data_IF_774248818694
#
_entry.id   IF_774248818694
#
_cell.length_a   1.000
_cell.length_b   1.000
_cell.length_c   1.000
_cell.angle_alpha   90.00
_cell.angle_beta   90.00
_cell.angle_gamma   90.00
#
_symmetry.space_group_name_H-M   'P 1'
#
loop_
_entity.id
_entity.type
_entity.pdbx_description
1 polymer ?
#
# COMPACT_ATOMS: atom_id res chain seq x y z
N UNK A 1 18.40 16.02 7.13
CA UNK A 1 16.86 15.59 7.30
C UNK A 1 16.17 14.76 8.56
N UNK A 2 15.07 15.83 8.41
CA UNK A 2 14.12 14.68 9.88
C UNK A 2 13.86 13.51 9.63
N UNK A 3 13.65 12.29 10.07
CA UNK A 3 13.13 10.87 9.84
C UNK A 3 11.93 11.18 9.46
N UNK A 4 10.90 12.30 9.71
CA UNK A 4 9.81 12.53 9.43
C UNK A 4 9.80 13.01 8.01
N UNK A 5 10.94 13.69 7.67
CA UNK A 5 10.26 13.80 5.74
C UNK A 5 11.40 12.56 5.36
N UNK A 6 11.87 12.17 5.60
CA UNK A 6 12.64 10.68 4.97
C UNK A 6 11.03 9.78 4.84
N UNK A 7 10.90 9.76 5.96
CA UNK A 7 9.45 8.58 5.77
C UNK A 7 8.25 9.17 4.97
N UNK A 8 8.25 10.34 5.27
CA UNK A 8 7.01 11.20 3.93
C UNK A 8 6.93 10.91 2.52
N UNK A 9 8.64 10.81 2.32
CA UNK A 9 9.15 10.40 0.92
C UNK A 9 9.03 9.36 0.52
N UNK A 10 9.42 8.19 1.46
CA UNK A 10 9.16 6.75 1.47
C UNK A 10 7.68 6.25 1.19
N UNK A 11 7.01 6.61 1.91
CA UNK A 11 5.51 6.44 2.33
C UNK A 11 5.08 6.81 0.94
N UNK A 12 5.23 8.28 0.42
CA UNK A 12 4.56 8.49 -0.79
C UNK A 12 4.71 7.74 -2.05
N UNK A 13 6.48 7.43 -2.43
CA UNK A 13 6.75 6.91 -3.15
C UNK A 13 6.33 5.47 -3.32
N UNK A 14 6.26 4.34 -1.84
CA UNK A 14 6.16 3.71 -1.65
C UNK A 14 4.94 3.10 -1.96
N UNK A 15 3.64 4.28 -1.41
CA UNK A 15 1.92 3.90 -1.64
C UNK A 15 1.91 4.37 -2.63
N UNK A 16 3.02 5.31 -3.88
CA UNK A 16 2.19 5.32 -5.33
C UNK A 16 2.43 3.92 -5.76
N UNK A 17 3.50 3.20 -5.86
CA UNK A 17 3.99 2.16 -6.62
C UNK A 17 3.54 1.27 -6.16
N UNK A 18 2.73 0.71 -4.85
CA UNK A 18 1.83 -0.10 -4.78
C UNK A 18 0.68 0.25 -5.04
N UNK A 19 -0.01 1.41 -5.53
CA UNK A 19 -1.42 1.78 -5.85
C UNK A 19 -1.53 0.86 -7.30
N UNK A 20 -0.23 1.40 -8.21
CA UNK A 20 -0.15 0.67 -9.80
C UNK A 20 -0.13 -0.42 -9.71
N UNK A 21 1.13 -1.26 -8.65
CA UNK A 21 0.73 -2.64 -8.72
C UNK A 21 -0.51 -3.29 -8.25
N UNK A 22 -1.32 -2.70 -7.79
CA UNK A 22 -2.66 -3.27 -6.93
C UNK A 22 -3.68 -3.20 -8.06
N UNK A 23 -3.77 -1.78 -8.77
CA UNK A 23 -4.85 -1.08 -10.19
C UNK A 23 -4.21 -2.12 -11.17
N UNK A 24 -3.19 -2.33 -11.29
CA UNK A 24 -2.49 -3.40 -12.40
C UNK A 24 -2.61 -4.65 -12.28
N UNK A 25 -3.52 -5.19 -11.52
CA UNK A 25 -3.49 -6.65 -11.31
C UNK A 25 -4.65 -6.59 -10.97
N UNK A 26 -5.25 -5.26 -10.25
CA UNK A 26 -6.86 -5.49 -10.89
C UNK A 26 -7.53 -5.91 -12.08
N UNK A 27 -6.92 -4.48 -12.86
CA UNK A 27 -7.46 -5.31 -14.36
C UNK A 27 -6.89 -6.76 -15.29
N UNK A 28 -5.93 -7.21 -14.54
CA UNK A 28 -5.77 -8.71 -14.21
C UNK A 28 -6.97 -9.47 -14.27
N UNK A 29 -7.53 -9.37 -12.92
CA UNK A 29 -8.43 -10.02 -12.02
C UNK A 29 -10.06 -9.59 -12.26
N UNK A 30 -10.34 -8.27 -13.39
CA UNK A 30 -11.40 -7.96 -14.16
C UNK A 30 -12.27 -9.24 -14.44
N UNK A 31 -11.88 -10.08 -15.22
CA UNK A 31 -12.68 -11.15 -15.62
C UNK A 31 -12.66 -12.64 -14.53
N UNK A 32 -12.19 -11.87 -13.33
CA UNK A 32 -12.34 -13.87 -12.51
C UNK A 32 -13.88 -13.68 -11.40
N UNK A 33 -14.08 -14.64 -11.50
CA UNK A 33 -15.14 -14.81 -10.45
C UNK A 33 -15.38 -13.51 -9.64
N UNK A 34 -16.69 -13.06 -9.39
CA UNK A 34 -16.64 -11.88 -8.53
C UNK A 34 -16.11 -12.64 -6.58
N UNK A 35 -16.19 -13.51 -6.31
CA UNK A 35 -15.26 -13.70 -4.87
C UNK A 35 -14.13 -13.30 -5.08
N UNK A 36 -13.25 -13.98 -6.12
CA UNK A 36 -11.91 -13.80 -5.60
C UNK A 36 -11.77 -11.98 -6.46
N UNK A 37 -12.45 -11.29 -6.76
CA UNK A 37 -12.40 -9.93 -6.58
C UNK A 37 -12.35 -9.82 -5.77
N UNK A 38 -13.52 -9.52 -5.12
CA UNK A 38 -13.81 -9.13 -3.48
C UNK A 38 -12.93 -9.41 -2.40
N UNK A 39 -12.62 -10.88 -2.66
CA UNK A 39 -10.90 -11.34 -1.68
C UNK A 39 -9.91 -10.41 -1.81
N UNK A 40 -9.68 -10.26 -3.23
CA UNK A 40 -8.49 -9.49 -3.41
C UNK A 40 -8.60 -8.21 -3.42
N UNK A 41 -9.77 -7.54 -3.47
CA UNK A 41 -9.59 -5.96 -3.44
C UNK A 41 -9.64 -5.52 -1.62
N UNK A 42 -10.31 -6.86 -0.83
CA UNK A 42 -10.32 -6.41 0.89
C UNK A 42 -8.82 -7.01 0.97
N UNK A 43 -8.12 -7.95 0.69
CA UNK A 43 -6.52 -7.50 0.99
C UNK A 43 -5.74 -6.60 0.62
N UNK A 44 -6.04 -6.17 -0.97
CA UNK A 44 -5.61 -4.99 -1.68
C UNK A 44 -5.33 -3.77 -0.90
N UNK A 45 -6.66 -3.63 -0.02
CA UNK A 45 -6.81 -2.36 0.56
C UNK A 45 -6.44 -2.28 1.85
N UNK A 46 -6.23 -3.80 2.58
CA UNK A 46 -5.55 -3.84 4.32
C UNK A 46 -3.87 -4.21 4.25
N UNK A 47 -3.35 -4.17 3.06
CA UNK A 47 -1.96 -4.92 2.49
C UNK A 47 -1.00 -3.50 3.07
N UNK A 48 -1.39 -2.62 2.84
CA UNK A 48 -0.49 -1.07 2.84
C UNK A 48 -0.68 -0.71 4.51
N UNK A 49 -1.60 -1.24 5.25
CA UNK A 49 -1.69 -0.84 6.47
C UNK A 49 -0.59 -0.66 7.49
N UNK A 50 0.30 -2.23 6.91
CA UNK A 50 1.43 -2.92 7.70
C UNK A 50 2.70 -1.45 7.61
N UNK A 51 3.16 -1.83 6.20
CA UNK A 51 3.77 -0.41 5.64
C UNK A 51 3.58 0.87 6.29
N UNK A 52 3.05 1.27 6.45
CA UNK A 52 2.63 2.74 7.07
C UNK A 52 2.48 2.67 8.08
N UNK A 53 2.20 1.62 8.79
CA UNK A 53 2.37 2.06 10.24
C UNK A 53 4.24 1.56 10.46
N UNK A 54 4.97 0.96 9.96
CA UNK A 54 5.89 0.62 10.68
C UNK A 54 6.39 2.38 10.07
N UNK A 55 6.17 2.20 9.06
CA UNK A 55 6.90 4.05 8.29
C UNK A 55 6.24 4.93 9.40
N UNK A 56 5.35 5.19 10.52
CA UNK A 56 4.71 6.17 11.02
C UNK A 56 5.82 6.27 12.50
N UNK A 57 5.69 4.93 12.84
CA UNK A 57 6.52 4.48 14.29
C UNK A 57 8.06 5.08 14.65
N UNK A 58 8.38 4.95 13.10
CA UNK A 58 9.96 4.79 12.59
C UNK A 58 10.48 6.29 12.68
N UNK A 59 9.41 7.09 12.05
CA UNK A 59 9.43 8.43 11.77
C UNK A 59 9.51 9.48 13.15
N UNK A 60 8.73 8.50 13.89
CA UNK A 60 8.18 9.46 15.28
C UNK A 60 9.48 8.78 16.75
N UNK A 61 10.08 7.78 15.90
CA UNK A 61 11.37 7.48 16.99
C UNK A 61 12.06 8.68 17.51
N UNK A 62 12.69 9.25 18.18
CA UNK A 62 13.90 10.46 18.55
C UNK A 62 14.75 10.12 18.37
#
# INVERSE_FOLDING_TARGET
>A
MSRTLIALILGLAGFTAYLAAAVTMADHLASAHWAVQSLYYVVAGLLWVVPAYWLIVWAARK
#
